data_IF_343301639675
#
_entry.id   IF_343301639675
#
_cell.length_a   1.000
_cell.length_b   1.000
_cell.length_c   1.000
_cell.angle_alpha   90.00
_cell.angle_beta   90.00
_cell.angle_gamma   90.00
#
_symmetry.space_group_name_H-M   'P 1'
#
loop_
_entity.id
_entity.type
_entity.pdbx_description
1 polymer ?
#
# COMPACT_ATOMS: atom_id res chain seq x y z
N UNK A 1 16.25 19.76 0.54
CA UNK A 1 16.64 19.38 -0.72
C UNK A 1 15.97 17.74 -1.28
N UNK A 2 15.62 16.98 -0.18
CA UNK A 2 14.95 15.31 -0.63
C UNK A 2 13.07 16.12 -1.32
N UNK A 3 12.73 16.79 -0.47
CA UNK A 3 10.84 17.33 -0.85
C UNK A 3 11.06 17.19 -2.62
N UNK A 4 11.59 18.65 -2.34
CA UNK A 4 11.84 19.06 -4.00
C UNK A 4 12.33 18.04 -4.85
N UNK A 5 13.11 17.23 -4.86
CA UNK A 5 13.67 15.50 -5.73
C UNK A 5 12.39 14.85 -5.68
N UNK A 6 11.84 14.56 -4.60
CA UNK A 6 10.20 13.97 -4.61
C UNK A 6 9.89 14.29 -5.56
N UNK A 7 9.08 15.66 -5.55
CA UNK A 7 8.31 16.03 -6.75
C UNK A 7 8.83 16.17 -8.14
N UNK A 8 10.50 16.63 -8.28
CA UNK A 8 10.42 15.96 -9.64
C UNK A 8 10.90 14.82 -10.02
N UNK A 9 11.01 13.50 -9.05
CA UNK A 9 10.68 12.21 -9.50
C UNK A 9 9.36 11.58 -9.90
N UNK A 10 8.56 12.16 -8.82
CA UNK A 10 6.96 11.46 -8.92
C UNK A 10 6.30 12.41 -9.79
N UNK A 11 6.25 13.35 -10.31
CA UNK A 11 5.33 14.03 -11.07
C UNK A 11 5.22 13.70 -12.40
N UNK A 12 6.43 13.28 -12.80
CA UNK A 12 6.57 12.82 -14.47
C UNK A 12 5.41 11.23 -14.42
N UNK A 13 6.20 10.61 -13.58
CA UNK A 13 5.81 9.03 -13.36
C UNK A 13 4.31 9.42 -12.81
N UNK A 14 3.52 10.18 -12.23
CA UNK A 14 2.34 10.13 -12.15
C UNK A 14 1.63 10.85 -12.98
N UNK A 15 2.04 11.54 -14.00
CA UNK A 15 1.57 12.35 -15.52
C UNK A 15 1.79 11.21 -16.32
N UNK A 16 2.65 10.61 -16.34
CA UNK A 16 2.69 9.49 -17.70
C UNK A 16 1.77 8.00 -17.04
N UNK A 17 0.87 8.07 -15.64
CA UNK A 17 0.72 7.29 -15.36
C UNK A 17 -1.21 7.64 -15.75
N UNK A 18 -1.39 8.88 -15.59
CA UNK A 18 -2.62 9.58 -15.92
C UNK A 18 -2.98 9.66 -17.30
N UNK A 19 -1.94 9.81 -18.08
CA UNK A 19 -1.65 9.83 -19.26
C UNK A 19 -2.47 8.34 -20.63
N UNK A 20 -1.26 7.36 -19.59
CA UNK A 20 -1.40 6.06 -20.07
C UNK A 20 -2.90 5.72 -19.60
N UNK A 21 -3.50 5.72 -18.45
CA UNK A 21 -4.89 5.81 -18.44
C UNK A 21 -6.09 6.35 -19.40
N UNK A 22 -5.46 8.05 -19.49
CA UNK A 22 -6.50 8.32 -21.07
C UNK A 22 -6.54 8.18 -22.04
N UNK A 23 -5.42 7.34 -22.86
CA UNK A 23 -5.54 6.52 -23.38
C UNK A 23 -5.36 5.35 -23.69
N UNK A 24 -6.41 4.97 -23.21
CA UNK A 24 -6.79 3.52 -22.96
C UNK A 24 -7.80 3.55 -23.62
N UNK A 25 -8.25 2.72 -24.51
CA UNK A 25 -9.48 2.98 -25.17
C UNK A 25 -11.39 2.93 -24.70
N UNK A 26 -12.28 3.58 -24.91
CA UNK A 26 -13.29 3.19 -24.36
C UNK A 26 -13.05 3.30 -23.14
N UNK A 27 -12.44 3.95 -22.32
CA UNK A 27 -12.66 4.18 -21.30
C UNK A 27 -13.53 5.75 -20.46
N UNK A 28 -14.03 6.42 -21.42
CA UNK A 28 -14.82 7.21 -21.79
C UNK A 28 -16.37 6.18 -22.07
N UNK A 29 -16.41 4.86 -22.36
CA UNK A 29 -17.69 4.38 -21.87
C UNK A 29 -17.85 3.68 -21.36
N UNK A 30 -17.06 3.38 -19.94
CA UNK A 30 -17.29 2.60 -19.07
C UNK A 30 -18.17 3.50 -18.09
N UNK A 31 -18.93 4.67 -18.51
CA UNK A 31 -20.10 4.92 -17.43
C UNK A 31 -21.34 4.68 -17.99
N UNK A 32 -21.14 4.23 -20.01
CA UNK A 32 -22.46 3.48 -20.33
C UNK A 32 -22.54 2.41 -19.61
N UNK A 33 -21.81 1.81 -19.30
CA UNK A 33 -21.88 0.37 -18.68
C UNK A 33 -22.99 0.41 -17.57
N UNK A 34 -22.34 1.17 -16.89
CA UNK A 34 -23.22 1.49 -15.31
C UNK A 34 -24.81 1.73 -15.60
N UNK A 35 -25.23 2.03 -16.94
CA UNK A 35 -26.59 2.08 -16.96
C UNK A 35 -27.33 0.99 -17.03
N UNK A 36 -26.25 -0.10 -17.90
CA UNK A 36 -26.42 -1.18 -18.62
C UNK A 36 -27.37 -2.17 -17.28
N UNK A 37 -26.27 -2.21 -16.26
CA UNK A 37 -26.26 -3.19 -15.22
C UNK A 37 -27.01 -2.35 -14.34
N UNK A 38 -27.97 -1.46 -14.18
CA UNK A 38 -28.94 -0.95 -13.18
C UNK A 38 -28.79 -1.11 -12.04
N UNK A 39 -27.20 -0.88 -11.68
CA UNK A 39 -26.93 -0.85 -10.13
C UNK A 39 -27.81 0.76 -9.79
N UNK A 40 -28.96 0.01 -8.59
CA UNK A 40 -29.74 0.78 -8.21
C UNK A 40 -28.95 1.94 -7.32
N UNK A 41 -30.03 2.97 -7.46
CA UNK A 41 -29.04 4.15 -5.92
C UNK A 41 -29.02 2.99 -4.67
N UNK A 42 -27.31 3.86 -4.69
CA UNK A 42 -26.68 2.89 -3.31
C UNK A 42 -26.78 3.71 -2.22
N UNK A 43 -26.17 5.06 -2.09
CA UNK A 43 -26.06 5.87 -1.14
C UNK A 43 -27.26 7.47 -1.65
N UNK A 44 -27.92 7.16 -2.49
CA UNK A 44 -29.23 7.71 -2.92
C UNK A 44 -28.66 8.83 -4.01
N UNK A 45 -26.93 9.92 -3.23
CA UNK A 45 -26.47 10.52 -4.24
C UNK A 45 -26.07 10.00 -5.49
N UNK A 46 -26.87 10.50 -7.01
CA UNK A 46 -26.48 10.35 -7.92
C UNK A 46 -24.87 10.11 -8.61
N UNK A 47 -24.58 11.24 -8.56
CA UNK A 47 -23.12 11.58 -8.69
C UNK A 47 -21.82 10.91 -8.05
N UNK A 48 -22.15 10.37 -6.69
CA UNK A 48 -21.35 9.33 -5.92
C UNK A 48 -22.25 8.03 -6.37
N UNK A 49 -22.96 7.47 -6.62
CA UNK A 49 -23.43 6.55 -6.80
C UNK A 49 -22.79 6.02 -8.54
N UNK A 50 -22.82 7.51 -9.14
CA UNK A 50 -22.21 7.16 -10.53
C UNK A 50 -20.53 6.73 -10.34
N UNK A 51 -20.05 7.54 -9.90
CA UNK A 51 -18.59 7.22 -9.58
C UNK A 51 -18.31 5.73 -8.61
N UNK A 52 -18.85 5.33 -7.91
CA UNK A 52 -18.66 4.11 -7.47
C UNK A 52 -19.32 3.09 -7.93
N UNK A 53 -19.72 3.16 -8.72
CA UNK A 53 -20.21 2.06 -10.00
C UNK A 53 -19.11 1.86 -11.19
N UNK A 54 -18.65 2.93 -11.54
CA UNK A 54 -17.43 3.04 -12.44
C UNK A 54 -16.20 1.64 -11.75
N UNK A 55 -16.00 2.40 -10.71
CA UNK A 55 -14.96 1.51 -9.74
C UNK A 55 -15.41 0.58 -9.36
N UNK A 56 -16.55 -0.23 -9.02
CA UNK A 56 -16.92 -1.46 -9.09
C UNK A 56 -16.87 -2.03 -9.99
N UNK A 57 -17.15 -1.25 -11.24
CA UNK A 57 -17.44 -2.36 -13.02
C UNK A 57 -16.14 -2.49 -13.10
N UNK A 58 -14.87 -1.71 -13.06
CA UNK A 58 -13.31 -1.73 -13.31
C UNK A 58 -13.31 -3.26 -12.84
N UNK A 59 -13.99 -3.06 -10.83
CA UNK A 59 -12.88 -4.46 -10.10
C UNK A 59 -13.50 -5.33 -10.89
N UNK A 60 -15.02 -5.96 -11.36
CA UNK A 60 -15.98 -6.65 -11.72
C UNK A 60 -15.30 -7.18 -12.78
N UNK A 61 -14.76 -6.37 -14.05
CA UNK A 61 -14.50 -6.76 -15.14
C UNK A 61 -13.15 -7.43 -14.79
N UNK A 62 -12.00 -6.92 -13.63
CA UNK A 62 -11.05 -7.32 -13.38
C UNK A 62 -11.33 -9.21 -12.74
N UNK A 63 -11.89 -8.85 -12.25
CA UNK A 63 -12.61 -10.54 -11.55
C UNK A 63 -12.88 -11.43 -12.46
N UNK A 64 -13.41 -10.89 -13.53
CA UNK A 64 -14.26 -12.08 -14.81
C UNK A 64 -12.82 -12.41 -15.93
N UNK A 65 -11.86 -11.24 -15.54
CA UNK A 65 -10.70 -12.13 -16.77
C UNK A 65 -9.32 -12.86 -15.57
N UNK A 66 -9.24 -13.59 -16.09
CA UNK A 66 -8.03 -15.17 -15.18
C UNK A 66 -6.64 -14.76 -14.73
N UNK A 67 -6.49 -13.18 -15.50
CA UNK A 67 -5.39 -12.60 -15.34
C UNK A 67 -5.15 -11.74 -14.57
N UNK A 68 -6.41 -11.25 -14.88
CA UNK A 68 -6.81 -9.71 -14.10
C UNK A 68 -7.27 -10.29 -12.62
N UNK A 69 -7.90 -11.60 -12.03
CA UNK A 69 -8.22 -11.53 -10.82
C UNK A 69 -6.77 -11.78 -10.51
N UNK A 70 -5.45 -12.83 -10.92
CA UNK A 70 -4.38 -12.78 -10.25
C UNK A 70 -3.67 -11.73 -10.02
N UNK A 71 -3.90 -10.87 -11.26
CA UNK A 71 -2.99 -9.33 -10.85
C UNK A 71 -3.83 -8.63 -9.75
N UNK A 72 -4.82 -8.94 -9.54
CA UNK A 72 -5.86 -8.00 -8.35
C UNK A 72 -5.37 -8.61 -6.98
N UNK A 73 -5.05 -9.73 -7.22
CA UNK A 73 -4.70 -10.06 -5.72
C UNK A 73 -3.27 -9.57 -5.32
N UNK A 74 -2.40 -9.45 -6.50
CA UNK A 74 -1.33 -9.16 -6.54
C UNK A 74 -1.18 -7.11 -5.45
N UNK A 75 -1.83 -6.46 -6.69
CA UNK A 75 -2.03 -5.57 -6.17
C UNK A 75 -3.24 -5.07 -4.82
N UNK A 76 -3.75 -5.54 -4.32
CA UNK A 76 -4.31 -5.52 -3.49
C UNK A 76 -3.57 -5.77 -2.07
N UNK A 77 -2.76 -7.47 -2.31
CA UNK A 77 -1.81 -7.31 -1.11
C UNK A 77 -0.69 -6.38 -1.03
N UNK A 78 -0.54 -6.24 -2.45
CA UNK A 78 1.13 -4.95 -2.24
C UNK A 78 0.15 -3.45 -1.50
N UNK A 79 -1.09 -2.96 -1.74
CA UNK A 79 -1.86 -2.15 -1.50
C UNK A 79 -2.19 -2.18 0.27
N UNK A 80 -1.81 -3.68 0.62
CA UNK A 80 -2.15 -3.61 2.19
C UNK A 80 -0.97 -3.51 3.04
N UNK A 81 0.60 -3.62 2.11
CA UNK A 81 1.60 -2.97 2.66
C UNK A 81 2.02 -1.61 2.32
N UNK A 82 1.79 -0.99 1.52
CA UNK A 82 1.34 0.24 1.29
C UNK A 82 0.53 1.24 2.28
N UNK A 83 -0.30 0.69 2.33
CA UNK A 83 -1.07 1.16 3.48
C UNK A 83 -0.88 0.77 5.32
N UNK A 84 0.20 0.28 5.04
CA UNK A 84 0.90 -0.67 6.56
C UNK A 84 1.95 0.76 6.75
N UNK A 85 2.60 1.14 5.27
CA UNK A 85 3.73 2.16 5.77
C UNK A 85 2.99 3.29 5.92
N UNK A 86 1.74 3.80 5.32
CA UNK A 86 0.92 4.62 5.77
C UNK A 86 0.95 5.36 7.03
N UNK A 87 0.13 3.80 7.60
CA UNK A 87 0.00 3.97 9.06
C UNK A 87 1.06 4.27 10.00
N UNK A 88 2.36 3.28 9.39
CA UNK A 88 3.25 3.51 10.53
C UNK A 88 4.00 4.82 10.69
N UNK A 89 4.02 5.22 9.17
CA UNK A 89 5.09 6.60 9.32
C UNK A 89 3.95 7.74 9.93
N UNK A 90 2.68 7.78 9.71
CA UNK A 90 1.66 8.60 9.76
C UNK A 90 1.37 8.70 11.87
N UNK A 91 1.90 7.56 12.11
CA UNK A 91 1.91 7.05 13.75
C UNK A 91 2.79 7.57 14.48
N UNK A 92 4.65 8.07 13.96
CA UNK A 92 5.60 8.17 14.12
C UNK A 92 5.41 9.58 15.06
N UNK A 93 6.75 10.25 16.20
CA UNK A 93 5.81 10.63 17.38
C UNK A 93 6.17 12.43 16.52
N UNK A 94 7.19 12.95 15.23
CA UNK A 94 6.75 13.93 14.85
C UNK A 94 6.20 13.69 13.44
N UNK A 95 5.03 12.95 13.08
CA UNK A 95 4.53 12.81 12.12
C UNK A 95 3.74 14.05 12.10
N UNK A 96 3.18 15.15 10.78
CA UNK A 96 2.43 16.35 10.54
C UNK A 96 1.25 15.58 10.92
N UNK A 97 0.04 16.23 10.79
CA UNK A 97 -1.29 15.92 11.06
C UNK A 97 -1.62 14.87 9.57
N UNK A 98 -0.95 15.81 8.21
CA UNK A 98 -1.42 15.54 7.00
C UNK A 98 -1.05 13.82 6.40
N UNK A 99 0.45 13.33 7.10
CA UNK A 99 0.65 11.75 6.75
C UNK A 99 -0.21 10.99 8.20
N UNK A 100 -0.42 11.33 9.66
CA UNK A 100 -1.76 11.06 10.42
C UNK A 100 -3.10 10.65 9.26
N UNK A 101 -3.15 10.97 8.20
CA UNK A 101 -4.77 10.82 7.80
C UNK A 101 -4.56 9.85 6.85
N UNK A 102 -3.70 8.63 7.22
CA UNK A 102 -3.13 7.43 6.01
C UNK A 102 -4.47 6.49 5.63
N UNK A 103 -4.97 6.81 6.49
CA UNK A 103 -6.75 6.10 6.05
C UNK A 103 -7.55 6.75 4.77
N UNK A 104 -7.77 8.22 5.32
CA UNK A 104 -8.22 8.79 3.90
C UNK A 104 -7.49 8.77 2.65
N UNK A 105 -5.85 8.70 2.90
CA UNK A 105 -4.80 8.66 1.88
C UNK A 105 -5.34 7.15 1.33
N UNK A 106 -5.18 6.21 1.95
CA UNK A 106 -5.54 4.87 1.55
C UNK A 106 -7.21 4.75 0.55
N UNK A 107 -8.19 5.47 1.10
CA UNK A 107 -9.35 5.81 0.86
C UNK A 107 -9.24 6.07 -0.67
N UNK A 108 -8.87 7.43 -0.79
CA UNK A 108 -8.57 8.07 -2.00
C UNK A 108 -7.74 7.19 -3.06
N UNK A 109 -6.92 6.30 -2.63
CA UNK A 109 -5.89 5.45 -3.58
C UNK A 109 -6.63 4.22 -4.05
N UNK A 110 -7.81 3.85 -3.36
CA UNK A 110 -8.86 3.29 -3.96
C UNK A 110 -9.64 4.19 -5.02
N UNK A 111 -9.59 4.89 -5.10
CA UNK A 111 -10.73 6.13 -5.62
C UNK A 111 -9.92 6.24 -7.30
N UNK A 112 -8.55 6.52 -7.16
CA UNK A 112 -7.37 6.76 -7.85
C UNK A 112 -6.04 6.90 -8.86
N UNK A 113 -6.39 5.17 -7.88
CA UNK A 113 -5.00 4.58 -8.33
C UNK A 113 -3.89 4.62 -7.08
N UNK A 114 -3.77 3.58 -6.46
CA UNK A 114 -2.36 3.66 -5.75
C UNK A 114 -1.44 4.37 -5.48
N UNK A 115 -0.85 4.21 -7.51
CA UNK A 115 0.43 4.63 -7.73
C UNK A 115 0.20 6.30 -7.45
N UNK A 116 -0.84 7.15 -8.03
CA UNK A 116 -0.89 8.57 -7.96
C UNK A 116 -0.89 8.79 -6.77
N UNK A 117 -1.63 8.44 -5.80
CA UNK A 117 -1.45 9.03 -4.66
C UNK A 117 -0.25 8.54 -3.68
N UNK A 118 0.32 7.55 -3.83
CA UNK A 118 1.62 7.88 -3.31
C UNK A 118 2.56 8.98 -3.98
N UNK A 119 2.81 8.27 -5.40
CA UNK A 119 3.75 9.47 -6.00
C UNK A 119 3.80 11.14 -5.91
N UNK A 120 1.99 11.49 -5.89
CA UNK A 120 2.08 12.92 -5.83
C UNK A 120 2.11 12.90 -4.84
N UNK A 121 1.38 12.54 -3.50
CA UNK A 121 1.06 13.22 -2.09
C UNK A 121 1.81 12.48 -0.96
N UNK A 122 1.83 11.62 -1.05
CA UNK A 122 2.37 11.19 0.10
C UNK A 122 3.67 10.73 0.04
N UNK A 123 4.64 10.02 -1.12
CA UNK A 123 5.74 10.31 -1.14
C UNK A 123 6.43 11.60 -0.37
N UNK A 124 6.26 12.85 -1.28
CA UNK A 124 6.48 14.10 -0.96
C UNK A 124 6.26 14.36 0.64
N UNK A 125 4.79 14.30 1.00
CA UNK A 125 4.66 14.67 2.08
C UNK A 125 5.52 13.98 3.13
N UNK A 126 5.84 12.95 3.18
CA UNK A 126 6.76 11.84 3.66
C UNK A 126 8.20 12.94 4.05
N UNK A 127 8.68 13.47 2.72
CA UNK A 127 9.88 13.86 2.68
C UNK A 127 10.18 15.26 3.27
N UNK A 128 8.51 15.93 3.06
CA UNK A 128 8.33 17.40 3.88
C UNK A 128 8.62 17.11 5.30
N UNK A 129 8.04 16.28 6.06
CA UNK A 129 7.98 15.80 7.22
C UNK A 129 9.13 15.55 8.17
N UNK A 130 9.95 14.30 7.64
CA UNK A 130 10.79 13.88 8.20
C UNK A 130 12.23 14.39 7.25
N UNK A 131 12.80 15.44 7.19
CA UNK A 131 13.77 15.66 6.85
C UNK A 131 14.91 15.22 7.78
N UNK A 132 15.94 15.22 7.26
CA UNK A 132 17.57 14.52 7.85
C UNK A 132 17.42 15.33 9.12
N UNK A 133 17.00 16.42 9.43
CA UNK A 133 17.34 17.19 11.19
C UNK A 133 16.44 16.18 12.23
N UNK A 134 15.35 15.77 11.35
CA UNK A 134 14.37 15.06 12.19
C UNK A 134 14.41 13.98 12.33
N UNK A 135 15.48 13.22 11.54
CA UNK A 135 15.62 11.92 12.08
C UNK A 135 16.95 11.71 12.44
N UNK A 136 17.35 12.71 12.72
CA UNK A 136 18.94 12.91 13.67
C UNK A 136 18.48 12.44 15.40
N UNK A 137 16.98 12.87 15.56
CA UNK A 137 16.50 12.25 16.72
C UNK A 137 16.11 11.62 16.43
N UNK A 138 16.07 10.24 17.53
CA UNK A 138 15.91 9.25 17.01
C UNK A 138 14.48 8.98 17.64
N UNK A 139 14.01 9.70 19.01
CA UNK A 139 12.85 9.95 19.51
C UNK A 139 11.55 10.77 19.04
N UNK A 140 12.00 11.25 17.81
CA UNK A 140 11.17 12.14 16.25
C UNK A 140 10.28 10.61 15.70
N UNK A 141 11.38 9.67 15.52
CA UNK A 141 10.89 8.33 15.11
C UNK A 141 10.46 7.43 15.80
N UNK A 142 10.16 7.59 17.22
CA UNK A 142 9.64 6.65 17.71
C UNK A 142 7.97 6.14 17.19
N UNK A 143 7.72 4.84 17.67
CA UNK A 143 6.39 4.33 17.11
C UNK A 143 6.41 3.65 18.64
N UNK A 144 4.98 3.76 19.22
CA UNK A 144 4.63 2.47 20.78
C UNK A 144 4.53 1.20 20.63
N UNK A 145 4.78 0.40 20.88
CA UNK A 145 4.75 -1.17 20.57
C UNK A 145 3.47 -1.42 20.53
N UNK A 146 2.86 -0.87 21.42
CA UNK A 146 1.15 -1.34 21.16
C UNK A 146 0.83 -0.72 20.11
N UNK A 147 1.04 0.19 19.42
CA UNK A 147 0.85 1.58 18.19
C UNK A 147 1.13 -0.04 16.60
N UNK A 148 1.89 -0.11 16.51
CA UNK A 148 3.03 -0.92 16.09
C UNK A 148 1.62 -2.18 16.23
N UNK A 149 1.55 -3.28 17.17
CA UNK A 149 0.76 -4.49 16.87
C UNK A 149 -0.32 -3.84 16.85
N UNK A 150 -0.92 -2.43 17.31
CA UNK A 150 -2.39 -2.31 16.45
C UNK A 150 -2.79 -2.27 15.34
N UNK A 151 -1.84 -1.37 14.74
CA UNK A 151 -1.76 -1.25 13.38
C UNK A 151 -1.97 -2.92 12.12
N UNK A 152 -0.69 -3.89 12.83
CA UNK A 152 -1.04 -5.05 12.72
C UNK A 152 -2.69 -5.76 12.54
N UNK A 153 -2.61 -5.81 13.38
CA UNK A 153 -3.99 -6.10 13.55
C UNK A 153 -5.55 -5.71 12.79
N UNK A 154 -5.01 -4.26 12.99
CA UNK A 154 -6.01 -3.72 12.29
C UNK A 154 -5.88 -3.98 11.04
N UNK A 155 -4.61 -4.02 9.88
CA UNK A 155 -4.73 -4.38 8.61
C UNK A 155 -5.24 -5.86 8.57
N UNK A 156 -4.92 -6.75 9.33
CA UNK A 156 -5.12 -8.18 9.22
C UNK A 156 -6.42 -8.06 9.07
N UNK A 157 -7.19 -7.43 9.89
CA UNK A 157 -8.79 -7.75 10.33
C UNK A 157 -9.67 -6.64 9.51
N UNK A 158 -9.33 -5.46 9.66
CA UNK A 158 -9.74 -4.72 8.44
C UNK A 158 -9.34 -4.66 7.16
N UNK A 159 -8.48 -4.83 6.62
CA UNK A 159 -8.41 -4.75 5.46
C UNK A 159 -7.69 -6.12 4.37
N UNK A 160 -7.03 -7.16 5.15
CA UNK A 160 -6.82 -8.31 4.74
C UNK A 160 -8.18 -9.15 4.65
N UNK A 161 -8.73 -9.46 5.48
CA UNK A 161 -10.20 -10.17 5.46
C UNK A 161 -11.44 -9.20 4.56
N UNK A 162 -11.55 -8.37 4.62
CA UNK A 162 -12.63 -7.62 3.78
C UNK A 162 -12.06 -7.60 2.51
N UNK A 163 -10.81 -7.94 1.71
CA UNK A 163 -10.45 -7.64 0.92
C UNK A 163 -10.50 -9.63 0.34
N UNK A 164 -9.81 -10.49 1.05
CA UNK A 164 -9.85 -11.89 1.01
C UNK A 164 -11.66 -12.38 0.62
N UNK A 165 -12.16 -11.93 1.68
CA UNK A 165 -13.86 -12.09 1.82
C UNK A 165 -14.35 -11.23 0.03
N UNK A 166 -14.20 -10.20 -0.46
CA UNK A 166 -14.65 -9.97 -1.98
C UNK A 166 -14.15 -10.42 -3.10
N UNK A 167 -12.98 -10.82 -3.08
CA UNK A 167 -12.16 -12.02 -3.83
C UNK A 167 -12.74 -13.26 -3.90
N UNK A 168 -13.52 -13.80 -2.98
CA UNK A 168 -13.86 -15.46 -2.63
C UNK A 168 -15.27 -15.47 -2.74
N UNK A 169 -16.10 -14.35 -2.87
CA UNK A 169 -17.44 -14.15 -2.75
C UNK A 169 -18.11 -14.78 -3.93
N UNK A 170 -18.87 -15.98 -4.38
CA UNK A 170 -19.10 -16.74 -5.72
C UNK A 170 -19.96 -15.95 -6.30
N UNK A 171 -20.92 -15.02 -6.32
CA UNK A 171 -21.87 -14.75 -6.72
C UNK A 171 -21.76 -13.37 -7.10
N UNK A 172 -21.68 -12.80 -8.48
CA UNK A 172 -21.63 -11.65 -9.00
C UNK A 172 -22.07 -10.80 -8.44
N UNK A 173 -23.06 -10.44 -8.03
CA UNK A 173 -23.91 -9.66 -6.95
C UNK A 173 -23.64 -9.72 -5.74
N UNK A 174 -22.57 -10.14 -5.15
CA UNK A 174 -22.00 -10.32 -4.18
C UNK A 174 -20.90 -9.79 -4.07
N UNK A 175 -20.07 -9.60 -4.72
CA UNK A 175 -18.98 -9.13 -5.53
C UNK A 175 -18.85 -7.86 -5.72
N UNK A 176 -19.81 -7.53 -6.45
CA UNK A 176 -20.35 -5.92 -6.98
C UNK A 176 -20.56 -5.20 -5.07
N UNK A 177 -20.80 -5.51 -4.62
CA UNK A 177 -21.70 -5.35 -2.66
C UNK A 177 -20.15 -5.27 -2.22
N UNK A 178 -19.52 -6.34 -2.26
CA UNK A 178 -18.15 -6.79 -1.61
C UNK A 178 -17.21 -5.53 -1.98
N UNK A 179 -16.96 -5.35 -3.36
CA UNK A 179 -15.78 -4.23 -3.63
C UNK A 179 -16.47 -3.01 -3.42
N UNK A 180 -17.71 -2.42 -3.73
CA UNK A 180 -18.00 -1.29 -3.29
C UNK A 180 -17.80 -1.27 -2.05
N UNK A 181 -18.06 -1.99 -0.81
CA UNK A 181 -18.22 -1.88 0.59
C UNK A 181 -16.62 -1.98 0.82
N UNK A 182 -15.60 -2.52 0.27
CA UNK A 182 -14.25 -2.72 0.10
C UNK A 182 -13.50 -0.98 0.31
N UNK A 183 -13.88 -0.51 -0.75
CA UNK A 183 -13.76 0.80 -1.16
C UNK A 183 -13.18 1.17 0.56
N UNK A 184 -13.68 1.42 1.38
CA UNK A 184 -13.88 1.69 2.42
C UNK A 184 -13.24 1.49 3.78
N UNK A 185 -12.51 0.35 3.50
CA UNK A 185 -11.98 -0.29 3.78
C UNK A 185 -10.57 0.21 4.65
N UNK A 186 -9.86 1.17 3.67
CA UNK A 186 -8.96 2.03 4.79
C UNK A 186 -9.46 2.92 6.04
N UNK A 187 -10.73 3.02 5.81
CA UNK A 187 -11.74 3.80 7.11
C UNK A 187 -11.41 2.69 8.20
N UNK A 188 -12.33 1.43 8.11
CA UNK A 188 -12.45 0.78 8.85
C UNK A 188 -10.92 0.17 9.73
N UNK A 189 -9.63 -0.14 8.70
CA UNK A 189 -8.28 0.09 9.31
C UNK A 189 -8.24 1.39 10.69
N UNK A 190 -8.53 2.65 9.98
CA UNK A 190 -8.33 3.99 11.10
C UNK A 190 -9.29 3.94 12.62
N UNK A 191 -10.11 3.11 12.31
CA UNK A 191 -11.28 3.14 13.24
C UNK A 191 -10.56 1.67 14.66
N UNK A 192 -10.18 0.74 13.69
CA UNK A 192 -9.78 -0.49 14.37
C UNK A 192 -8.69 -0.16 15.36
N UNK A 193 -7.51 0.94 14.01
CA UNK A 193 -6.25 1.22 15.00
C UNK A 193 -6.84 1.78 16.62
N UNK A 194 -7.63 2.80 16.85
CA UNK A 194 -8.10 3.35 17.43
C UNK A 194 -8.06 2.42 18.91
N UNK A 195 -9.04 1.21 18.40
CA UNK A 195 -9.56 0.36 19.25
C UNK A 195 -8.39 -0.92 19.68
N UNK A 196 -7.97 -1.22 18.67
CA UNK A 196 -6.73 -2.64 19.14
C UNK A 196 -5.62 -1.39 19.70
N UNK A 197 -4.93 -0.86 19.24
CA UNK A 197 -3.88 0.00 20.31
C UNK A 197 -3.93 -0.06 21.61
N UNK A 198 -4.92 0.22 22.32
CA UNK A 198 -4.96 0.49 23.82
C UNK A 198 -5.56 -1.15 23.97
N UNK A 199 -5.99 -2.00 23.75
CA UNK A 199 -6.35 -3.71 23.71
C UNK A 199 -4.73 -4.49 23.75
N UNK A 200 -3.46 -3.37 22.69
CA UNK A 200 -2.30 -3.97 22.84
C UNK A 200 -1.55 -3.58 24.57
N UNK A 201 -2.14 -2.78 25.37
CA UNK A 201 -1.38 -2.50 26.56
C UNK A 201 -1.50 -3.10 27.18
N UNK A 202 -1.62 -4.29 27.45
CA UNK A 202 -1.87 -5.38 27.89
C UNK A 202 -0.53 -6.21 27.82
N UNK A 203 -0.13 -6.18 26.66
CA UNK A 203 1.73 -6.92 26.02
C UNK A 203 2.58 -6.00 26.48
N UNK A 204 2.35 -4.64 26.75
CA UNK A 204 3.77 -3.67 27.65
C UNK A 204 4.39 -4.71 28.68
N UNK A 205 5.55 -5.07 28.61
CA UNK A 205 6.27 -5.38 30.09
C UNK A 205 6.48 -4.34 30.62
N UNK A 206 6.41 -5.14 32.43
CA UNK A 206 6.54 -3.87 33.62
C UNK A 206 7.74 -3.25 33.24
N UNK A 207 7.98 -2.24 33.25
CA UNK A 207 9.17 -1.33 33.67
C UNK A 207 10.09 -1.52 34.54
N UNK A 208 11.14 -1.99 34.43
CA UNK A 208 12.55 -2.92 35.36
C UNK A 208 12.79 -1.11 35.96
N UNK A 209 12.54 -1.27 37.20
CA UNK A 209 12.42 -0.20 38.08
C UNK A 209 14.57 0.26 38.36
N UNK A 210 14.57 -0.87 38.45
CA UNK A 210 16.71 -0.64 38.27
C UNK A 210 17.28 -0.37 37.70
N UNK A 211 16.87 -0.28 36.21
CA UNK A 211 17.43 -0.08 34.82
C UNK A 211 17.46 1.56 34.84
N UNK A 212 18.80 2.04 34.77
CA UNK A 212 19.19 3.28 34.50
C UNK A 212 18.65 4.03 33.04
N UNK A 213 18.07 5.68 33.54
CA UNK A 213 17.56 6.23 31.98
C UNK A 213 18.28 6.45 31.00
N UNK A 214 18.76 5.88 30.64
CA UNK A 214 20.04 5.59 29.42
C UNK A 214 19.54 4.49 29.21
N UNK A 215 19.29 2.99 30.02
CA UNK A 215 19.25 2.01 29.42
C UNK A 215 17.96 1.90 29.26
N UNK A 216 16.73 2.30 29.91
CA UNK A 216 15.66 2.51 29.72
C UNK A 216 15.13 3.28 28.23
N UNK A 217 15.14 4.33 28.20
CA UNK A 217 15.77 4.98 26.52
C UNK A 217 16.06 4.15 25.33
N UNK A 218 16.88 3.34 25.66
CA UNK A 218 17.94 2.52 24.44
C UNK A 218 16.70 1.52 24.63
N UNK A 219 16.45 0.50 25.47
CA UNK A 219 15.00 -0.50 25.59
C UNK A 219 14.21 -0.01 24.92
N UNK A 220 13.37 1.01 25.03
CA UNK A 220 12.22 1.39 24.30
C UNK A 220 12.48 1.93 23.00
N UNK A 221 13.80 2.75 22.38
CA UNK A 221 13.74 2.48 20.81
C UNK A 221 13.97 1.25 20.32
N UNK A 222 14.68 0.07 20.75
CA UNK A 222 14.87 -1.00 20.51
C UNK A 222 13.38 -2.02 20.39
N UNK A 223 12.74 -1.77 21.42
CA UNK A 223 11.27 -2.58 21.20
C UNK A 223 10.35 -2.02 20.65
N UNK A 224 10.42 -0.50 20.14
CA UNK A 224 9.94 -0.11 18.79
C UNK A 224 9.72 -0.17 17.83
N UNK A 225 11.52 -0.32 17.33
CA UNK A 225 12.15 -0.94 16.14
C UNK A 225 11.55 -2.41 15.96
N UNK A 226 12.10 -2.95 16.79
CA UNK A 226 11.80 -4.68 16.66
C UNK A 226 10.28 -4.27 16.54
N UNK A 227 8.98 -4.24 16.99
CA UNK A 227 7.63 -3.74 16.74
C UNK A 227 7.31 -3.41 15.63
N UNK A 228 7.90 -2.42 15.18
CA UNK A 228 7.56 -1.75 13.51
C UNK A 228 8.32 -3.00 12.57
N UNK A 229 9.06 -3.46 12.36
CA UNK A 229 10.30 -4.50 12.02
C UNK A 229 9.03 -5.58 11.73
N UNK A 230 8.56 -6.67 12.88
CA UNK A 230 7.60 -7.31 12.99
C UNK A 230 6.55 -7.24 12.36
N UNK A 231 5.43 -5.82 12.11
CA UNK A 231 4.55 -5.37 11.59
C UNK A 231 5.04 -6.00 10.03
N UNK A 232 6.05 -5.04 9.42
CA UNK A 232 6.51 -5.30 7.84
C UNK A 232 7.06 -6.82 7.64
N UNK A 233 7.61 -7.40 8.52
CA UNK A 233 7.98 -8.84 8.38
C UNK A 233 6.52 -9.75 8.13
N UNK A 234 5.99 -9.58 8.91
CA UNK A 234 4.30 -10.68 8.90
C UNK A 234 3.48 -10.02 7.71
N UNK A 235 3.52 -8.83 7.46
CA UNK A 235 2.70 -8.04 6.67
C UNK A 235 3.22 -8.37 5.12
N UNK A 236 4.98 -8.76 5.09
CA UNK A 236 5.97 -8.99 4.01
C UNK A 236 5.55 -10.34 3.75
N UNK A 237 5.94 -11.21 4.53
CA UNK A 237 5.40 -12.98 4.47
C UNK A 237 3.93 -13.47 3.67
N UNK A 238 2.97 -12.00 4.38
CA UNK A 238 1.54 -12.49 3.65
C UNK A 238 1.62 -12.51 2.26
N UNK A 239 2.51 -11.28 1.93
CA UNK A 239 2.53 -10.89 0.60
C UNK A 239 3.37 -12.20 -0.39
N UNK A 240 4.50 -12.62 0.47
CA UNK A 240 5.19 -13.75 -0.82
C UNK A 240 4.16 -14.81 -0.54
N UNK A 241 3.86 -15.51 0.29
CA UNK A 241 2.95 -16.38 0.32
C UNK A 241 1.88 -16.07 -1.22
N UNK A 242 1.10 -14.95 -0.70
CA UNK A 242 0.36 -14.84 -2.14
C UNK A 242 0.83 -14.76 -3.58
N UNK A 243 2.13 -13.76 -3.15
CA UNK A 243 3.18 -14.13 -4.57
C UNK A 243 3.65 -15.28 -5.14
N UNK A 244 4.18 -16.25 -4.53
CA UNK A 244 4.23 -17.52 -4.85
C UNK A 244 3.25 -18.70 -4.88
N UNK A 245 1.66 -18.12 -4.36
CA UNK A 245 0.80 -19.07 -4.62
C UNK A 245 0.06 -18.46 -6.15
N UNK A 246 0.30 -17.13 -6.51
CA UNK A 246 -0.15 -17.12 -7.77
C UNK A 246 0.71 -17.53 -8.77
N UNK A 247 1.93 -17.11 -8.41
CA UNK A 247 2.88 -18.32 -9.44
C UNK A 247 2.59 -18.88 -9.85
N UNK A 248 2.67 -20.07 -8.76
CA UNK A 248 2.07 -21.37 -8.99
C UNK A 248 1.19 -21.95 -9.59
N UNK A 249 -0.01 -21.37 -9.62
CA UNK A 249 -1.39 -21.45 -10.41
C UNK A 249 -0.83 -20.63 -11.82
N UNK A 250 -0.47 -19.24 -12.15
CA UNK A 250 -0.30 -19.16 -13.34
C UNK A 250 0.65 -20.21 -14.10
N UNK A 251 1.34 -20.57 -13.45
CA UNK A 251 2.50 -21.75 -14.40
C UNK A 251 1.92 -22.61 -14.15
N UNK A 252 0.46 -23.76 -13.47
CA UNK A 252 -0.25 -24.70 -13.94
C UNK A 252 -1.40 -24.33 -15.01
N UNK A 253 -1.85 -23.11 -14.80
CA UNK A 253 -2.35 -22.59 -16.25
C UNK A 253 -1.90 -22.37 -17.22
N UNK A 254 -0.66 -22.58 -17.38
CA UNK A 254 -0.28 -22.44 -18.63
C UNK A 254 0.15 -20.98 -18.91
N UNK A 255 -0.35 -19.94 -17.97
CA UNK A 255 -0.17 -18.24 -18.85
C UNK A 255 0.80 -17.75 -17.85
N UNK A 256 1.57 -18.03 -17.48
CA UNK A 256 3.22 -17.97 -16.93
C UNK A 256 3.98 -17.72 -18.49
N UNK A 257 3.63 -16.77 -19.48
CA UNK A 257 4.80 -17.57 -21.00
C UNK A 257 5.44 -15.97 -21.16
N UNK A 258 6.48 -15.98 -21.51
CA UNK A 258 6.29 -14.69 -22.43
C UNK A 258 5.92 -13.98 -22.74
N UNK A 259 5.54 -14.88 -23.95
CA UNK A 259 4.11 -14.42 -24.60
C UNK A 259 3.00 -13.66 -23.75
N UNK A 260 2.72 -14.01 -22.91
CA UNK A 260 1.61 -13.46 -22.12
C UNK A 260 1.80 -12.07 -21.90
N UNK A 261 2.96 -11.57 -21.51
CA UNK A 261 3.67 -10.60 -21.29
C UNK A 261 3.41 -9.41 -22.51
N UNK A 262 4.03 -10.01 -23.57
CA UNK A 262 4.58 -9.25 -24.62
C UNK A 262 3.00 -9.02 -25.04
N UNK A 263 1.83 -9.83 -25.69
CA UNK A 263 0.84 -9.58 -25.43
C UNK A 263 -0.36 -9.06 -24.75
N UNK A 264 -0.35 -8.48 -23.25
CA UNK A 264 -0.79 -7.93 -22.62
C UNK A 264 -0.05 -6.35 -22.99
N UNK A 265 1.12 -6.13 -23.02
CA UNK A 265 1.87 -4.86 -23.50
C UNK A 265 1.00 -4.65 -25.37
N UNK A 266 0.87 -5.49 -25.89
CA UNK A 266 0.92 -5.05 -27.47
C UNK A 266 -0.62 -5.37 -27.35
N UNK A 267 -1.33 -5.53 -26.96
CA UNK A 267 -3.03 -5.85 -26.79
C UNK A 267 -3.65 -4.18 -27.23
N UNK A 268 -3.27 -3.48 -27.54
CA UNK A 268 -3.78 -1.98 -27.98
C UNK A 268 -2.81 -1.37 -29.71
N UNK A 269 -2.19 -2.67 -29.85
CA UNK A 269 -1.55 -2.25 -31.23
C UNK A 269 -1.99 -2.78 -32.47
N UNK A 270 -2.97 -3.14 -32.28
CA UNK A 270 -3.84 -3.51 -33.17
C UNK A 270 -5.02 -3.30 -32.89
N UNK A 271 -5.83 -3.10 -34.23
CA UNK A 271 -7.41 -2.64 -34.50
C UNK A 271 -7.99 -3.54 -33.97
N UNK A 272 -8.18 -3.34 -32.49
CA UNK A 272 -9.62 -4.49 -31.74
C UNK A 272 -11.22 -4.29 -32.54
N UNK A 273 -10.98 -4.23 -33.65
CA UNK A 273 -11.92 -3.98 -34.49
C UNK A 273 -12.98 -5.73 -34.33
N UNK A 274 -14.39 -5.96 -33.54
CA UNK A 274 -15.02 -6.69 -33.25
C UNK A 274 -15.04 -7.64 -31.78
N UNK A 275 -14.01 -6.87 -30.94
CA UNK A 275 -14.16 -7.29 -29.29
C UNK A 275 -15.42 -6.41 -29.19
N UNK A 276 -16.25 -7.39 -28.21
CA UNK A 276 -16.96 -7.14 -27.32
C UNK A 276 -16.83 -6.08 -26.04
N UNK A 277 -17.86 -5.50 -25.96
CA UNK A 277 -17.64 -3.88 -24.59
C UNK A 277 -17.29 -4.93 -23.27
N UNK A 278 -18.00 -5.98 -23.05
CA UNK A 278 -17.74 -6.77 -22.16
C UNK A 278 -15.97 -7.54 -22.31
N UNK A 279 -15.72 -8.01 -22.87
CA UNK A 279 -14.33 -8.19 -23.28
C UNK A 279 -13.51 -7.36 -23.42
N UNK A 280 -13.83 -5.81 -24.22
CA UNK A 280 -12.66 -4.61 -24.23
C UNK A 280 -12.67 -4.19 -22.28
N UNK A 281 -13.59 -4.44 -21.27
CA UNK A 281 -14.09 -4.17 -20.33
C UNK A 281 -13.04 -4.48 -19.35
N UNK A 282 -13.16 -5.98 -19.50
CA UNK A 282 -11.74 -6.93 -18.67
C UNK A 282 -10.39 -7.02 -19.14
N UNK A 283 -10.47 -6.42 -20.31
CA UNK A 283 -8.88 -6.29 -21.08
C UNK A 283 -8.59 -4.68 -20.53
N UNK A 284 -9.34 -4.06 -20.42
CA UNK A 284 -9.03 -2.36 -19.81
C UNK A 284 -8.41 -2.60 -18.27
N UNK A 285 -9.70 -3.52 -17.84
CA UNK A 285 -9.75 -3.43 -16.44
C UNK A 285 -8.13 -4.26 -15.66
N UNK A 286 -7.60 -5.15 -16.56
CA UNK A 286 -6.82 -5.68 -16.21
C UNK A 286 -5.69 -4.99 -16.27
N UNK A 287 -5.36 -4.16 -17.75
CA UNK A 287 -4.28 -3.10 -17.78
C UNK A 287 -4.21 -2.31 -16.84
N UNK A 288 -5.17 -1.24 -16.41
CA UNK A 288 -5.52 -0.93 -15.24
C UNK A 288 -4.54 -1.42 -13.80
N UNK A 289 -4.92 -2.73 -13.50
CA UNK A 289 -4.46 -2.89 -12.44
C UNK A 289 -2.76 -3.24 -12.41
N UNK A 290 -2.61 -3.96 -13.95
CA UNK A 290 -1.63 -4.62 -14.02
C UNK A 290 -0.32 -2.77 -13.98
N UNK A 291 -0.84 -1.62 -14.33
CA UNK A 291 0.09 -0.49 -14.96
C UNK A 291 -0.20 -0.05 -13.50
N UNK A 292 -1.05 0.18 -12.70
CA UNK A 292 -1.05 0.67 -11.40
C UNK A 292 0.00 -0.42 -10.37
N UNK A 293 -0.10 -1.61 -10.21
CA UNK A 293 0.73 -2.37 -9.69
C UNK A 293 2.31 -1.99 -10.04
N UNK A 294 2.54 -2.08 -11.40
CA UNK A 294 3.87 -1.64 -11.75
C UNK A 294 4.22 -0.19 -11.29
N UNK A 295 3.74 0.72 -11.28
CA UNK A 295 3.87 2.31 -11.54
C UNK A 295 4.47 2.47 -10.15
N UNK A 296 3.16 2.03 -9.06
CA UNK A 296 3.09 2.15 -7.38
C UNK A 296 4.72 1.41 -6.96
N UNK A 297 5.12 0.29 -7.81
CA UNK A 297 6.54 -0.64 -7.13
C UNK A 297 7.73 0.34 -7.53
N UNK A 298 7.49 1.10 -9.11
CA UNK A 298 8.53 1.90 -9.65
C UNK A 298 8.59 3.68 -8.22
N UNK A 299 7.26 3.82 -7.90
CA UNK A 299 7.59 4.91 -6.75
C UNK A 299 8.00 4.50 -5.60
N UNK A 300 8.34 3.29 -4.99
CA UNK A 300 8.63 2.63 -3.97
C UNK A 300 10.17 2.50 -3.90
N UNK A 301 10.54 2.11 -5.78
CA UNK A 301 11.73 2.42 -5.96
C UNK A 301 12.48 3.72 -5.55
N UNK A 302 11.80 4.76 -6.32
CA UNK A 302 12.41 5.71 -6.26
C UNK A 302 12.02 6.28 -4.89
N UNK A 303 11.27 5.92 -4.22
CA UNK A 303 11.27 6.41 -2.66
C UNK A 303 12.58 5.73 -2.07
N UNK A 304 12.88 4.06 -1.82
CA UNK A 304 14.14 3.81 -1.73
C UNK A 304 15.06 4.33 -2.01
N UNK A 305 15.04 5.26 -3.45
CA UNK A 305 15.99 6.07 -4.03
C UNK A 305 16.44 7.11 -3.15
N UNK A 306 15.71 7.83 -2.53
CA UNK A 306 15.69 9.36 -2.53
C UNK A 306 15.91 8.92 -1.09
N UNK A 307 15.62 7.62 -0.27
CA UNK A 307 15.51 7.83 1.26
C UNK A 307 17.30 7.15 1.74
N UNK A 308 17.71 6.01 1.28
CA UNK A 308 18.88 5.49 1.29
C UNK A 308 19.88 5.72 0.38
N UNK A 309 19.80 6.37 -0.91
CA UNK A 309 20.63 6.45 -2.24
C UNK A 309 20.53 5.05 -3.05
N UNK A 310 21.57 4.70 -4.01
CA UNK A 310 21.15 3.77 -4.74
C UNK A 310 21.28 1.73 -3.91
N UNK A 311 22.01 2.04 -2.83
CA UNK A 311 21.73 1.12 -1.94
C UNK A 311 20.59 0.21 -1.15
N UNK A 312 19.87 1.26 -0.73
CA UNK A 312 18.26 1.21 -0.60
C UNK A 312 17.27 0.70 -1.72
N UNK A 313 17.48 1.07 -3.13
CA UNK A 313 17.01 0.94 -4.13
C UNK A 313 17.65 -0.58 -4.46
N UNK A 314 19.00 -1.02 -4.40
CA UNK A 314 19.48 -2.42 -4.80
C UNK A 314 18.71 -3.35 -3.91
N UNK A 315 18.68 -2.94 -2.61
CA UNK A 315 18.12 -4.25 -1.76
C UNK A 315 16.31 -4.33 -1.83
N UNK A 316 16.12 -3.64 -2.20
CA UNK A 316 14.59 -3.76 -2.62
C UNK A 316 14.31 -4.39 -4.07
N UNK A 317 15.03 -3.85 -5.20
CA UNK A 317 15.42 -5.01 -5.76
C UNK A 317 15.59 -5.80 -6.33
N UNK A 318 16.49 -6.21 -5.90
CA UNK A 318 17.18 -7.99 -5.40
C UNK A 318 16.04 -8.69 -4.58
N UNK A 319 15.69 -8.34 -3.39
CA UNK A 319 14.72 -8.16 -2.76
C UNK A 319 13.62 -9.10 -3.65
N UNK A 320 12.95 -8.12 -4.28
CA UNK A 320 11.54 -8.18 -5.11
C UNK A 320 11.83 -9.14 -6.25
N UNK A 321 12.83 -9.72 -6.49
CA UNK A 321 13.14 -10.44 -7.48
C UNK A 321 13.14 -11.86 -6.81
N UNK A 322 13.36 -12.09 -6.09
CA UNK A 322 13.07 -13.22 -4.69
C UNK A 322 12.00 -13.65 -4.29
N UNK A 323 10.93 -12.41 -3.60
CA UNK A 323 10.34 -12.26 -2.68
C UNK A 323 8.62 -11.30 -3.17
N UNK A 324 8.85 -11.23 -4.82
CA UNK A 324 7.80 -10.80 -5.10
C UNK A 324 8.23 -9.03 -5.01
N UNK A 325 7.45 -8.08 -5.56
CA UNK A 325 7.21 -6.33 -5.45
C UNK A 325 6.94 -6.19 -3.81
N UNK A 326 6.09 -6.90 -3.72
CA UNK A 326 5.38 -6.45 -1.82
C UNK A 326 6.45 -7.08 -1.16
N UNK A 327 6.81 -8.08 -0.81
CA UNK A 327 8.33 -8.76 -0.20
C UNK A 327 9.45 -8.24 0.08
N UNK A 328 9.39 -7.48 -1.48
CA UNK A 328 11.15 -6.65 -1.10
C UNK A 328 10.87 -5.74 -0.54
N UNK A 329 9.72 -4.72 -0.96
CA UNK A 329 9.06 -3.52 -0.06
C UNK A 329 9.33 -3.54 1.36
N UNK A 330 8.78 -4.45 1.51
CA UNK A 330 8.61 -5.05 3.65
C UNK A 330 10.16 -5.10 3.83
N UNK A 331 10.72 -5.80 2.94
CA UNK A 331 12.17 -6.07 3.37
C UNK A 331 13.00 -4.91 4.15
N UNK A 332 12.56 -3.97 2.28
CA UNK A 332 13.26 -2.68 2.29
C UNK A 332 12.89 -1.76 3.74
N UNK A 333 12.18 -2.22 3.89
CA UNK A 333 11.23 -1.20 5.27
C UNK A 333 12.03 -1.79 7.02
N UNK A 334 12.38 -2.83 6.49
CA UNK A 334 13.07 -3.49 7.89
C UNK A 334 14.52 -3.06 7.90
N UNK A 335 14.92 -3.53 6.72
CA UNK A 335 15.94 -2.47 6.71
C UNK A 335 15.90 -0.76 6.36
N UNK A 336 15.67 -0.15 6.17
CA UNK A 336 15.23 1.37 6.76
C UNK A 336 15.39 1.19 8.59
N UNK A 337 14.40 0.65 9.35
CA UNK A 337 13.84 0.87 10.46
C UNK A 337 15.78 0.66 11.19
N UNK A 338 16.34 -0.45 10.88
CA UNK A 338 17.49 -0.55 11.66
C UNK A 338 18.44 0.81 11.45
N UNK A 339 18.22 1.49 10.45
CA UNK A 339 18.62 2.76 10.46
C UNK A 339 18.65 4.60 10.81
N UNK A 340 16.97 4.29 11.06
CA UNK A 340 16.46 5.11 11.50
C UNK A 340 16.35 4.92 13.31
N UNK A 341 16.37 3.64 13.77
CA UNK A 341 16.06 3.52 14.87
C UNK A 341 17.41 3.38 16.34
N UNK A 342 18.49 3.51 15.52
CA UNK A 342 19.47 3.45 15.66
C UNK A 342 20.12 3.83 17.31
N UNK A 343 20.30 3.01 18.23
CA UNK A 343 20.21 3.18 19.60
C UNK A 343 21.68 4.32 19.73
N UNK A 344 22.69 4.05 19.23
CA UNK A 344 23.96 4.33 19.25
C UNK A 344 23.75 6.37 19.05
N UNK A 345 22.56 6.59 18.38
CA UNK A 345 22.64 8.04 18.43
C UNK A 345 21.74 8.63 19.30
N UNK A 346 21.23 7.57 20.18
CA UNK A 346 20.90 8.55 21.36
C UNK A 346 21.57 9.43 22.20
N UNK A 347 21.37 11.25 22.29
CA UNK A 347 22.20 11.81 23.10
C UNK A 347 22.52 11.14 24.79
N UNK A 348 23.44 11.43 25.07
CA UNK A 348 24.47 11.33 26.50
C UNK A 348 23.35 11.96 27.47
N UNK A 349 22.69 10.92 28.35
CA UNK A 349 21.48 11.34 29.23
C UNK A 349 22.53 12.33 30.22
N UNK A 350 22.68 13.03 30.22
CA UNK A 350 23.55 13.90 31.14
C UNK A 350 22.42 14.18 32.60
N UNK A 351 22.53 12.87 33.51
CA UNK A 351 21.75 13.11 34.83
C UNK A 351 22.28 14.46 35.08
N UNK A 352 21.94 15.52 35.19
CA UNK A 352 21.60 16.88 35.86
C UNK A 352 21.12 16.82 37.30
N UNK A 353 22.12 15.96 37.93
CA UNK A 353 22.33 16.36 39.44
C UNK A 353 21.47 17.71 40.14
N UNK A 354 20.23 16.94 40.26
CA UNK A 354 19.60 18.20 41.26
C UNK A 354 20.29 17.92 42.67
N UNK A 355 20.93 19.11 43.25
CA UNK A 355 21.60 19.33 44.16
C UNK A 355 20.27 19.70 45.19
#
# INVERSE_FOLDING_TARGET
MKFLSSLAACVPLAALSIYYFEALPDVNDLPRTCEIYNVKQLTGINGFDTFLCIIVTIFNHAFRDPLGYDITWLLLGFFGLILTMFALEGSRTRSNRFLAWFSFWGMISNFGGMSNILLLLWIPAMFYCFDDSVIKDVRNVYISPQRANGILLAILLGYASPTAAMLLLDTLEMQKLGAMAWQFAPILVGILIVVFTPLMRCLEDPEDIRMTAEARAKLKVSDSRNAVQRVYMLIGMVNVIIYYGLYIRLKMEGMLSVETFINLLNVYNGQMTGVSVEQLGRIVATHIFAADLVICYLGCVIWALLDRGIKGALIMLLSSIVLGPAGGVALYCVYREEGLQDTTRLPAIHEKKTQ
#
